data_IF_429942267995
#
_entry.id   IF_429942267995
#
_cell.length_a   1.000
_cell.length_b   1.000
_cell.length_c   1.000
_cell.angle_alpha   90.00
_cell.angle_beta   90.00
_cell.angle_gamma   90.00
#
_symmetry.space_group_name_H-M   'P 1'
#
loop_
_entity.id
_entity.type
_entity.pdbx_description
1 polymer ?
#
# COMPACT_ATOMS: atom_id res chain seq x y z
N UNK A 1 67.08 -69.89 -6.16
CA UNK A 1 65.77 -69.67 -6.44
C UNK A 1 65.01 -68.84 -5.47
N UNK A 2 64.32 -68.00 -6.06
CA UNK A 2 63.25 -66.85 -5.92
C UNK A 2 63.79 -65.85 -4.32
N UNK A 3 63.15 -65.17 -5.41
CA UNK A 3 63.22 -63.44 -4.63
C UNK A 3 62.22 -63.11 -3.08
N UNK A 4 62.49 -62.22 -2.72
CA UNK A 4 61.51 -61.34 -1.94
C UNK A 4 62.28 -59.77 -1.61
N UNK A 5 61.62 -58.83 -2.46
CA UNK A 5 62.11 -56.94 -1.48
C UNK A 5 61.12 -57.09 0.14
N UNK A 6 61.63 -56.10 0.90
CA UNK A 6 61.13 -55.26 1.84
C UNK A 6 61.25 -54.30 1.74
N UNK A 7 61.10 -53.45 1.87
CA UNK A 7 61.10 -51.38 1.27
C UNK A 7 61.58 -51.02 2.31
N UNK A 8 62.39 -50.05 2.13
CA UNK A 8 62.63 -48.77 3.23
C UNK A 8 61.94 -47.77 2.90
N UNK A 9 61.14 -47.26 3.93
CA UNK A 9 60.08 -46.01 4.15
C UNK A 9 60.93 -44.61 4.12
N UNK A 10 61.08 -44.09 3.17
CA UNK A 10 61.47 -42.89 3.73
C UNK A 10 60.36 -41.82 3.31
N UNK A 11 60.25 -41.28 4.94
CA UNK A 11 59.04 -40.24 5.17
C UNK A 11 59.44 -38.74 4.39
N UNK A 12 59.10 -38.42 3.72
CA UNK A 12 59.35 -37.40 2.83
C UNK A 12 58.36 -36.21 3.14
N UNK A 13 59.23 -34.86 3.97
CA UNK A 13 58.36 -34.26 4.31
C UNK A 13 57.96 -32.97 3.39
N UNK A 14 57.36 -32.69 2.68
CA UNK A 14 55.91 -32.24 1.90
C UNK A 14 55.67 -30.70 2.20
N UNK A 15 56.82 -30.35 1.98
CA UNK A 15 56.26 -28.13 2.50
C UNK A 15 55.75 -27.52 1.64
N UNK A 16 54.57 -28.03 1.79
CA UNK A 16 53.12 -26.71 1.37
C UNK A 16 53.60 -25.57 1.54
N UNK A 17 54.46 -24.80 0.44
CA UNK A 17 54.21 -23.52 -0.14
C UNK A 17 52.91 -23.24 -0.05
N UNK A 18 52.28 -23.02 0.81
CA UNK A 18 51.13 -21.77 0.72
C UNK A 18 51.16 -20.81 0.33
N UNK A 19 51.23 -20.45 -1.32
CA UNK A 19 51.17 -19.22 -2.24
C UNK A 19 49.79 -18.48 -1.22
N UNK A 20 50.29 -17.40 -0.30
CA UNK A 20 48.89 -16.72 -0.03
C UNK A 20 48.59 -15.41 -1.36
N UNK A 21 47.99 -15.91 -2.33
CA UNK A 21 47.83 -14.70 -2.78
C UNK A 21 47.04 -14.03 -2.26
N UNK A 22 47.41 -12.66 -1.67
CA UNK A 22 46.74 -11.41 -1.58
C UNK A 22 46.44 -11.34 -3.13
N UNK A 23 45.19 -11.62 -3.20
CA UNK A 23 44.02 -10.99 -4.47
C UNK A 23 43.21 -10.00 -3.82
N UNK A 24 44.46 -8.72 -3.72
CA UNK A 24 43.71 -7.38 -3.42
C UNK A 24 43.70 -7.03 -4.95
N UNK A 25 42.31 -7.54 -5.53
CA UNK A 25 42.02 -6.57 -6.78
C UNK A 25 41.72 -5.31 -6.57
N UNK A 26 41.98 -4.36 -6.85
CA UNK A 26 41.50 -3.19 -6.45
C UNK A 26 40.00 -3.21 -6.41
N UNK A 27 39.22 -2.81 -5.30
CA UNK A 27 37.70 -3.07 -5.17
C UNK A 27 37.47 -2.10 -5.95
N UNK A 28 36.18 -2.27 -6.84
CA UNK A 28 36.18 -1.34 -7.55
C UNK A 28 35.10 -0.04 -7.28
N UNK A 29 35.69 1.21 -7.16
CA UNK A 29 34.83 2.55 -6.60
C UNK A 29 33.38 2.55 -6.69
N UNK A 30 32.83 2.39 -6.49
CA UNK A 30 31.54 2.75 -6.89
C UNK A 30 31.16 4.51 -6.73
N UNK A 31 30.80 4.66 -8.19
CA UNK A 31 30.43 5.85 -8.71
C UNK A 31 29.11 6.22 -8.79
N UNK A 32 27.76 6.63 -8.29
CA UNK A 32 26.89 6.87 -8.06
C UNK A 32 26.04 7.75 -9.30
N UNK A 33 25.30 7.80 -10.46
CA UNK A 33 24.99 8.85 -10.92
C UNK A 33 24.24 8.59 -12.08
N UNK A 34 23.64 9.85 -12.16
CA UNK A 34 21.98 9.56 -13.15
C UNK A 34 21.85 11.10 -14.03
N UNK A 35 21.13 11.06 -15.01
CA UNK A 35 20.19 12.11 -15.34
C UNK A 35 18.62 11.63 -15.46
N UNK A 36 17.97 13.22 -15.48
CA UNK A 36 16.94 13.18 -15.42
C UNK A 36 16.41 14.06 -17.05
N UNK A 37 15.18 13.66 -17.37
CA UNK A 37 14.15 13.72 -18.09
C UNK A 37 12.60 14.35 -17.74
N UNK A 38 12.13 15.56 -18.06
CA UNK A 38 11.13 15.95 -17.24
C UNK A 38 9.84 16.31 -18.36
N UNK A 39 8.94 15.16 -18.64
CA UNK A 39 7.72 14.72 -19.00
C UNK A 39 6.60 15.35 -18.74
N UNK A 40 6.06 16.74 -18.90
CA UNK A 40 4.95 17.19 -18.42
C UNK A 40 3.67 16.42 -18.67
N UNK A 41 2.76 15.68 -17.69
CA UNK A 41 1.43 15.21 -18.40
C UNK A 41 0.34 16.36 -18.20
N UNK A 42 -0.68 15.49 -18.54
CA UNK A 42 -2.29 16.33 -18.50
C UNK A 42 -1.56 16.12 -16.21
N UNK A 43 -2.29 17.67 -15.85
CA UNK A 43 -2.23 16.98 -14.29
C UNK A 43 -0.95 16.76 -13.19
N UNK A 44 0.11 16.32 -13.86
CA UNK A 44 1.19 15.67 -13.68
C UNK A 44 2.58 16.17 -14.23
N UNK A 45 3.28 15.84 -13.40
CA UNK A 45 4.77 15.83 -14.22
C UNK A 45 5.52 14.32 -14.25
N UNK A 46 5.92 13.59 -15.16
CA UNK A 46 6.50 12.82 -14.62
C UNK A 46 8.17 12.67 -14.82
N UNK A 47 9.12 12.33 -14.46
CA UNK A 47 10.34 12.40 -14.04
C UNK A 47 10.83 11.08 -14.71
N UNK A 48 11.51 10.66 -16.06
CA UNK A 48 12.42 9.89 -16.22
C UNK A 48 13.99 9.77 -15.59
N UNK A 49 13.96 8.39 -15.00
CA UNK A 49 15.67 8.50 -14.45
C UNK A 49 16.03 7.57 -14.97
N UNK A 50 17.30 8.13 -16.03
CA UNK A 50 18.61 7.26 -16.45
C UNK A 50 19.48 6.76 -15.54
N UNK A 51 20.06 5.94 -15.14
CA UNK A 51 21.12 5.41 -14.49
C UNK A 51 22.71 5.38 -15.08
N UNK A 52 23.64 5.83 -14.81
CA UNK A 52 24.44 5.96 -15.34
C UNK A 52 25.88 5.85 -14.87
N UNK A 53 25.55 5.58 -13.53
CA UNK A 53 26.55 4.51 -11.82
C UNK A 53 27.51 3.64 -12.83
N UNK A 54 28.51 3.58 -11.85
CA UNK A 54 29.64 2.83 -12.82
C UNK A 54 30.15 1.75 -11.01
N UNK A 55 30.58 0.49 -11.58
CA UNK A 55 30.69 -0.21 -10.86
C UNK A 55 29.87 -0.74 -9.58
N UNK A 56 28.29 -0.72 -10.01
CA UNK A 56 27.63 -0.83 -9.09
C UNK A 56 26.70 -1.99 -9.68
N UNK A 57 25.48 -2.64 -8.90
CA UNK A 57 25.21 -3.82 -9.07
C UNK A 57 23.77 -3.63 -8.26
N UNK A 58 23.53 -2.58 -7.49
CA UNK A 58 22.39 -2.66 -7.00
C UNK A 58 22.13 -0.91 -6.42
N UNK A 59 20.75 -0.64 -6.86
CA UNK A 59 19.91 1.08 -6.55
C UNK A 59 18.84 1.19 -5.49
N UNK A 60 19.17 1.89 -5.02
CA UNK A 60 17.64 2.52 -4.37
C UNK A 60 17.47 4.47 -4.47
N UNK A 61 16.22 4.36 -5.44
CA UNK A 61 15.97 5.68 -5.31
C UNK A 61 15.00 6.23 -4.48
N UNK A 62 14.80 7.65 -4.26
CA UNK A 62 14.28 7.83 -3.13
C UNK A 62 13.91 9.71 -3.60
N UNK A 63 12.78 10.04 -3.33
CA UNK A 63 12.42 11.16 -4.06
C UNK A 63 11.51 12.04 -2.52
N UNK A 64 12.00 13.61 -2.29
CA UNK A 64 11.11 13.73 -1.05
C UNK A 64 9.35 13.71 -1.27
N UNK A 65 9.14 13.92 -2.27
CA UNK A 65 7.28 14.44 -2.51
C UNK A 65 7.21 13.36 -3.70
N UNK A 66 7.68 12.54 -4.18
CA UNK A 66 7.56 12.02 -5.85
C UNK A 66 6.65 10.51 -5.36
N UNK A 67 5.72 9.98 -6.01
CA UNK A 67 6.12 8.28 -6.08
C UNK A 67 7.12 7.87 -7.05
N UNK A 68 7.65 6.63 -7.10
CA UNK A 68 8.58 6.50 -6.97
C UNK A 68 8.17 5.07 -8.27
N UNK A 69 8.18 4.55 -9.38
CA UNK A 69 7.53 3.38 -10.08
C UNK A 69 8.28 1.77 -9.51
N UNK A 70 9.55 2.45 -9.44
CA UNK A 70 10.26 1.02 -8.64
C UNK A 70 11.39 1.57 -7.96
N UNK A 71 11.85 1.32 -7.27
CA UNK A 71 12.79 1.88 -6.41
C UNK A 71 14.04 1.32 -6.33
N UNK A 72 14.22 0.05 -6.92
CA UNK A 72 15.60 -0.73 -7.12
C UNK A 72 15.72 -0.83 -8.95
N UNK A 73 14.56 -0.37 -9.01
CA UNK A 73 15.36 -0.69 -10.66
C UNK A 73 16.53 0.33 -11.12
N UNK A 74 17.56 -0.56 -12.37
CA UNK A 74 18.42 0.82 -12.96
C UNK A 74 17.44 1.91 -13.18
N UNK A 75 16.79 1.88 -14.49
CA UNK A 75 16.30 3.65 -14.41
C UNK A 75 14.26 3.43 -14.09
N UNK A 76 14.19 4.41 -13.59
CA UNK A 76 12.91 4.30 -13.13
C UNK A 76 12.20 5.32 -13.48
N UNK A 77 11.11 5.68 -12.78
CA UNK A 77 10.11 7.56 -13.13
C UNK A 77 9.44 7.49 -12.00
N UNK A 78 9.58 9.05 -11.88
CA UNK A 78 9.05 9.61 -10.51
C UNK A 78 7.69 10.20 -10.92
N UNK A 79 6.80 10.55 -10.13
CA UNK A 79 5.71 11.25 -10.42
C UNK A 79 5.13 12.15 -9.58
N UNK A 80 5.18 13.89 -10.02
CA UNK A 80 4.52 14.70 -8.78
C UNK A 80 3.33 14.95 -9.50
N UNK A 81 2.50 15.97 -8.43
CA UNK A 81 1.24 16.73 -8.88
C UNK A 81 1.31 18.20 -8.95
N UNK A 82 2.09 18.79 -8.61
CA UNK A 82 2.49 19.80 -7.89
C UNK A 82 3.41 20.23 -8.47
N UNK A 83 3.37 21.55 -8.81
CA UNK A 83 4.87 22.56 -9.11
C UNK A 83 5.66 22.89 -7.75
N UNK A 84 6.98 22.82 -8.01
CA UNK A 84 8.00 22.91 -6.66
C UNK A 84 9.15 22.46 -7.18
N UNK A 85 10.04 22.48 -6.09
CA UNK A 85 11.50 22.30 -5.73
C UNK A 85 11.78 20.20 -5.63
N UNK A 86 11.93 19.45 -6.04
CA UNK A 86 11.92 18.01 -5.41
C UNK A 86 13.44 17.73 -5.42
N UNK A 87 13.89 17.20 -4.35
CA UNK A 87 15.13 16.32 -4.45
C UNK A 87 15.10 15.37 -4.55
N UNK A 88 15.67 15.01 -5.40
CA UNK A 88 16.11 13.09 -6.32
C UNK A 88 17.28 12.78 -5.73
N UNK A 89 17.50 11.42 -5.12
CA UNK A 89 18.48 10.52 -4.25
C UNK A 89 18.59 9.44 -5.06
N UNK A 90 19.93 9.24 -5.71
CA UNK A 90 20.37 7.78 -5.74
C UNK A 90 21.00 7.45 -5.36
N UNK A 91 21.02 6.44 -4.25
CA UNK A 91 22.34 5.53 -3.68
C UNK A 91 22.77 4.56 -4.83
N UNK A 92 23.62 3.73 -5.02
CA UNK A 92 24.44 2.84 -5.86
C UNK A 92 25.70 2.04 -5.18
N UNK A 93 25.23 0.69 -5.08
CA UNK A 93 26.06 -0.44 -4.67
C UNK A 93 26.15 -1.50 -5.42
N UNK A 94 27.55 -2.06 -4.98
CA UNK A 94 28.24 -3.13 -5.28
C UNK A 94 28.20 -4.05 -4.16
N UNK A 95 27.93 -3.96 -2.61
CA UNK A 95 27.89 -4.93 -1.51
C UNK A 95 29.31 -4.68 -0.88
N UNK A 96 30.14 -4.23 -1.80
CA UNK A 96 31.50 -3.38 -0.50
C UNK A 96 31.86 -2.51 -0.86
N UNK A 97 31.30 -1.97 -1.76
CA UNK A 97 31.33 0.04 -1.74
C UNK A 97 30.03 0.42 -2.03
N UNK A 98 29.65 1.75 -1.67
CA UNK A 98 28.56 2.48 -2.15
C UNK A 98 28.57 4.05 -2.56
N UNK A 99 28.25 4.73 -3.42
CA UNK A 99 27.68 5.83 -3.11
C UNK A 99 26.93 6.39 -3.43
N UNK A 100 26.34 7.84 -3.49
CA UNK A 100 24.80 8.53 -3.81
C UNK A 100 25.26 9.65 -4.14
N UNK A 101 24.10 9.91 -5.32
CA UNK A 101 24.02 11.11 -5.97
C UNK A 101 22.87 11.83 -5.48
N UNK A 102 23.10 13.01 -5.56
CA UNK A 102 21.45 14.01 -4.86
C UNK A 102 21.47 15.27 -6.03
N UNK A 103 20.29 15.42 -6.67
CA UNK A 103 20.19 16.69 -7.06
C UNK A 103 18.60 16.67 -6.90
N UNK A 104 18.29 18.25 -7.44
CA UNK A 104 17.74 19.00 -6.75
C UNK A 104 16.46 19.51 -8.20
N UNK A 105 15.62 19.09 -8.26
CA UNK A 105 14.83 19.53 -10.29
C UNK A 105 13.91 20.65 -9.77
N UNK A 106 13.73 21.20 -10.55
CA UNK A 106 12.08 21.95 -10.16
C UNK A 106 11.27 22.19 -11.71
N UNK A 107 10.10 21.79 -11.09
CA UNK A 107 8.90 21.59 -11.87
C UNK A 107 8.12 23.00 -11.68
N UNK A 108 7.49 23.61 -13.05
CA UNK A 108 6.83 25.13 -12.49
C UNK A 108 5.67 25.24 -13.44
N UNK A 109 5.57 23.97 -14.70
CA UNK A 109 4.77 23.86 -15.61
C UNK A 109 3.47 22.47 -15.22
N UNK A 110 3.16 22.45 -14.34
CA UNK A 110 1.85 21.29 -14.46
C UNK A 110 0.70 22.61 -14.54
N UNK A 111 0.34 22.18 -15.89
CA UNK A 111 -1.33 22.59 -16.12
C UNK A 111 -2.77 22.08 -15.42
N UNK A 112 -3.15 22.64 -14.44
CA UNK A 112 -4.20 22.01 -13.74
C UNK A 112 -6.10 22.97 -14.75
N UNK A 113 -6.32 21.79 -15.92
CA UNK A 113 -6.46 21.92 -17.54
C UNK A 113 -8.72 21.82 -16.61
N UNK A 114 -8.72 21.70 -15.18
CA UNK A 114 -10.07 21.44 -14.77
C UNK A 114 -9.82 20.08 -14.83
N UNK A 115 -8.79 19.10 -13.74
CA UNK A 115 -9.09 17.71 -13.16
C UNK A 115 -10.39 17.48 -13.80
N UNK A 116 -11.09 16.72 -14.63
CA UNK A 116 -12.46 15.83 -14.30
C UNK A 116 -11.48 14.95 -13.03
N UNK A 117 -12.62 14.74 -12.22
CA UNK A 117 -12.75 13.68 -11.15
C UNK A 117 -13.12 12.37 -11.56
N UNK A 118 -12.34 11.29 -11.63
CA UNK A 118 -12.57 9.96 -11.59
C UNK A 118 -13.99 9.75 -10.94
N UNK A 119 -15.18 9.35 -12.00
CA UNK A 119 -16.23 9.09 -11.57
C UNK A 119 -16.30 7.70 -11.62
N UNK A 120 -16.92 6.84 -10.29
CA UNK A 120 -17.10 5.90 -9.92
C UNK A 120 -18.52 5.70 -9.89
N UNK A 121 -18.86 5.02 -10.99
CA UNK A 121 -20.40 4.56 -11.48
C UNK A 121 -20.99 3.55 -10.77
N UNK A 122 -20.27 2.79 -10.48
CA UNK A 122 -20.64 1.45 -9.73
C UNK A 122 -19.50 0.74 -8.77
N UNK A 123 -19.76 0.12 -8.11
CA UNK A 123 -18.91 -0.85 -7.55
C UNK A 123 -19.74 -1.29 -6.30
N UNK A 124 -18.89 -2.52 -6.32
CA UNK A 124 -19.25 -3.72 -5.22
C UNK A 124 -18.07 -4.23 -3.94
N UNK A 125 -18.32 -4.59 -3.10
CA UNK A 125 -17.62 -5.28 -2.16
C UNK A 125 -17.96 -5.30 -0.80
N UNK A 126 -17.40 -6.03 0.22
CA UNK A 126 -17.23 -6.70 1.38
C UNK A 126 -16.14 -5.89 2.69
N UNK A 127 -17.33 -5.65 3.55
CA UNK A 127 -16.77 -4.51 4.32
C UNK A 127 -16.94 -4.92 5.44
N UNK A 128 -16.05 -4.62 7.01
CA UNK A 128 -16.34 -5.13 8.20
C UNK A 128 -15.21 -4.77 9.14
N UNK A 129 -15.92 -4.31 10.34
CA UNK A 129 -15.42 -3.58 11.65
C UNK A 129 -14.99 -4.47 12.83
N UNK A 130 -13.94 -4.52 13.21
CA UNK A 130 -13.51 -5.17 14.70
C UNK A 130 -12.71 -4.03 15.07
N UNK A 131 -12.64 -5.44 16.60
CA UNK A 131 -11.27 -4.67 17.71
C UNK A 131 -10.32 -5.71 17.46
N UNK A 132 -9.20 -5.07 17.76
CA UNK A 132 -7.75 -5.88 17.91
C UNK A 132 -7.12 -5.89 19.23
N UNK A 133 -6.91 -6.49 19.76
CA UNK A 133 -5.80 -6.49 21.35
C UNK A 133 -4.09 -6.43 20.89
N UNK A 134 -3.65 -6.55 19.86
CA UNK A 134 -2.36 -6.39 19.51
C UNK A 134 -1.89 -4.97 19.52
N UNK A 135 -1.69 -4.26 20.56
CA UNK A 135 -1.43 -3.00 21.07
C UNK A 135 -0.11 -2.95 20.66
N UNK A 136 0.82 -3.38 20.37
CA UNK A 136 2.13 -3.26 20.04
C UNK A 136 2.25 -2.49 18.19
N UNK A 137 1.66 -3.62 17.42
CA UNK A 137 1.13 -3.61 16.22
C UNK A 137 0.63 -2.02 15.79
N UNK A 138 -0.51 -2.06 16.43
CA UNK A 138 -1.83 -0.76 16.28
C UNK A 138 -0.97 0.22 16.65
N UNK A 139 0.00 0.80 17.89
CA UNK A 139 0.92 1.84 18.10
C UNK A 139 1.87 2.12 17.03
N UNK A 140 2.66 0.89 16.74
CA UNK A 140 3.25 1.12 15.40
C UNK A 140 2.72 1.89 14.50
N UNK A 141 1.73 1.68 13.72
CA UNK A 141 0.78 2.35 13.21
C UNK A 141 0.11 3.14 12.45
N UNK A 142 0.57 4.25 14.08
CA UNK A 142 0.20 5.37 14.20
C UNK A 142 1.00 6.69 14.23
N UNK A 143 1.11 7.61 12.82
CA UNK A 143 1.97 8.29 13.26
C UNK A 143 2.13 9.29 14.20
N UNK A 144 3.11 10.11 14.26
CA UNK A 144 3.44 11.37 15.40
C UNK A 144 2.68 12.31 15.71
N UNK A 145 2.34 12.85 14.52
CA UNK A 145 0.98 13.76 14.20
C UNK A 145 -0.62 13.16 14.99
N UNK A 146 -0.48 11.99 15.42
CA UNK A 146 -1.81 11.32 15.84
C UNK A 146 -1.80 10.53 17.19
N UNK A 147 -3.24 10.37 18.01
CA UNK A 147 -2.65 10.03 19.37
C UNK A 147 -3.55 8.73 19.19
N UNK A 148 -3.02 7.69 20.22
CA UNK A 148 -4.25 6.61 20.50
C UNK A 148 -5.56 7.08 20.71
N UNK A 149 -6.47 6.03 20.20
CA UNK A 149 -7.57 6.24 20.17
C UNK A 149 -8.14 4.87 21.61
N UNK A 150 -8.92 5.74 22.16
CA UNK A 150 -9.80 4.63 23.41
C UNK A 150 -9.81 3.10 23.08
N UNK A 151 -10.10 3.34 21.68
CA UNK A 151 -10.64 1.96 21.01
C UNK A 151 -9.69 1.38 19.98
N UNK A 152 -9.03 0.13 19.80
CA UNK A 152 -8.92 -0.08 18.81
C UNK A 152 -9.46 -0.95 17.50
N UNK A 153 -10.28 -0.20 17.13
CA UNK A 153 -11.02 -0.18 15.75
C UNK A 153 -10.03 -0.66 14.61
N UNK A 154 -10.51 -1.67 14.12
CA UNK A 154 -9.60 -1.77 12.29
C UNK A 154 -11.09 -1.93 11.33
N UNK A 155 -10.86 -0.87 10.51
CA UNK A 155 -12.07 -1.26 9.52
C UNK A 155 -11.15 -1.65 8.08
N UNK A 156 -12.02 -2.91 7.75
CA UNK A 156 -11.21 -3.89 6.83
C UNK A 156 -12.27 -4.28 5.62
N UNK A 157 -11.63 -3.50 3.83
CA UNK A 157 -12.72 -4.08 3.00
C UNK A 157 -12.03 -4.57 2.51
N UNK A 158 -12.74 -5.37 1.47
CA UNK A 158 -12.43 -5.43 -0.59
C UNK A 158 -13.70 -4.59 -1.19
N UNK A 159 -12.83 -3.70 -2.08
CA UNK A 159 -13.92 -3.13 -3.35
C UNK A 159 -13.56 -3.68 -4.92
N UNK A 160 -14.50 -3.72 -5.32
CA UNK A 160 -14.21 -3.51 -6.98
C UNK A 160 -15.25 -2.37 -7.63
N UNK A 161 -14.20 -1.72 -7.80
CA UNK A 161 -14.86 -0.65 -8.87
C UNK A 161 -14.47 -1.08 -10.42
N UNK A 162 -15.62 -1.87 -10.60
CA UNK A 162 -15.71 -2.53 -12.15
C UNK A 162 -16.86 -1.28 -12.80
N UNK A 163 -17.09 0.00 -12.84
CA UNK A 163 -17.66 0.52 -13.79
C UNK A 163 -16.91 2.02 -13.39
N UNK A 164 -16.73 2.62 -14.54
CA UNK A 164 -16.46 3.98 -14.12
C UNK A 164 -15.97 5.07 -15.03
N UNK A 165 -15.79 6.14 -15.10
CA UNK A 165 -15.90 7.09 -16.85
C UNK A 165 -14.84 7.82 -16.16
N UNK A 166 -14.66 8.94 -17.23
CA UNK A 166 -13.71 10.16 -17.75
C UNK A 166 -12.19 8.91 -17.89
N UNK A 167 -12.01 7.98 -17.96
CA UNK A 167 -10.80 6.98 -18.61
C UNK A 167 -9.79 6.66 -17.21
N UNK A 168 -10.91 6.06 -16.43
CA UNK A 168 -10.29 5.57 -15.26
C UNK A 168 -10.72 3.96 -15.48
N UNK A 169 -9.81 3.09 -15.44
CA UNK A 169 -9.17 1.86 -15.15
C UNK A 169 -10.08 0.78 -14.48
N UNK A 170 -10.87 0.43 -14.39
CA UNK A 170 -11.84 -0.78 -13.26
C UNK A 170 -10.64 -1.33 -12.66
N UNK A 171 -10.89 -1.42 -11.15
CA UNK A 171 -9.80 -1.61 -10.06
C UNK A 171 -10.12 -2.07 -9.26
N UNK A 172 -9.53 -3.06 -8.59
CA UNK A 172 -10.15 -3.53 -7.02
C UNK A 172 -9.24 -3.03 -6.01
N UNK A 173 -9.60 -3.24 -4.81
CA UNK A 173 -8.60 -2.90 -3.58
C UNK A 173 -9.21 -3.29 -2.64
N UNK A 174 -8.24 -3.76 -1.58
CA UNK A 174 -8.34 -4.23 -0.61
C UNK A 174 -7.54 -3.43 0.73
N UNK A 175 -8.34 -3.07 1.63
CA UNK A 175 -7.40 -2.11 3.03
C UNK A 175 -8.03 -1.90 4.63
N UNK A 176 -7.09 -2.04 4.72
CA UNK A 176 -7.23 -1.69 6.72
C UNK A 176 -7.16 -0.21 6.54
N UNK A 177 -7.69 0.31 7.75
CA UNK A 177 -7.73 1.72 8.43
C UNK A 177 -8.28 1.16 9.96
N UNK A 178 -7.36 1.80 10.72
CA UNK A 178 -7.44 2.14 12.18
C UNK A 178 -8.00 3.43 12.70
N UNK A 179 -8.69 3.40 13.85
CA UNK A 179 -9.04 4.68 14.31
C UNK A 179 -7.60 5.22 15.14
N UNK A 180 -7.55 6.52 14.93
CA UNK A 180 -6.45 7.59 15.48
C UNK A 180 -7.85 8.94 16.10
N UNK A 181 -7.05 9.25 17.03
CA UNK A 181 -7.34 10.67 17.70
C UNK A 181 -6.33 11.76 17.17
N UNK A 182 -7.16 12.40 16.08
CA UNK A 182 -6.40 13.93 16.38
C UNK A 182 -7.29 15.14 16.30
N UNK A 183 -6.59 15.97 17.50
CA UNK A 183 -7.85 17.30 18.30
C UNK A 183 -8.45 17.09 18.65
N UNK A 184 -8.27 15.62 19.17
CA UNK A 184 -9.81 15.41 20.42
C UNK A 184 -10.70 14.77 19.29
N UNK A 185 -11.02 14.29 18.30
CA UNK A 185 -11.81 13.66 17.52
C UNK A 185 -11.12 12.79 16.82
N UNK A 186 -11.93 11.86 16.45
CA UNK A 186 -11.97 10.15 16.18
C UNK A 186 -11.86 10.23 14.33
N UNK A 187 -10.79 9.46 13.78
CA UNK A 187 -10.69 9.49 12.58
C UNK A 187 -10.31 7.84 12.03
N UNK A 188 -10.98 7.59 10.99
CA UNK A 188 -10.12 6.50 10.61
C UNK A 188 -8.77 7.08 9.54
N UNK A 189 -7.53 6.39 9.81
CA UNK A 189 -6.41 6.46 9.38
C UNK A 189 -6.02 5.75 8.55
N UNK A 190 -5.59 5.11 7.13
CA UNK A 190 -5.50 3.81 6.36
C UNK A 190 -4.29 3.82 6.02
N UNK A 191 -4.04 2.49 6.86
CA UNK A 191 -2.49 2.15 6.79
C UNK A 191 -1.98 0.83 6.38
N UNK A 192 -3.02 0.61 5.19
CA UNK A 192 -2.49 -0.83 3.97
C UNK A 192 -4.05 -0.61 3.01
N UNK A 193 -3.11 -0.12 1.47
CA UNK A 193 -3.95 -0.21 0.57
C UNK A 193 -3.56 -1.26 -0.87
N UNK A 194 -3.61 -2.57 -1.02
CA UNK A 194 -3.44 -2.86 -2.00
C UNK A 194 -4.31 -2.52 -2.94
N UNK A 195 -4.25 -2.55 -4.37
CA UNK A 195 -4.67 -2.06 -5.56
C UNK A 195 -4.58 -3.02 -6.75
N UNK A 196 -4.91 -2.95 -7.39
CA UNK A 196 -4.87 -3.70 -9.18
C UNK A 196 -4.68 -2.99 -10.24
N UNK A 197 -4.41 -1.63 -9.97
CA UNK A 197 -3.98 -0.89 -11.01
C UNK A 197 -2.94 0.35 -10.46
N UNK A 198 -2.32 0.72 -11.58
CA UNK A 198 -0.82 1.48 -10.78
C UNK A 198 -1.46 2.71 -11.00
N UNK A 199 -2.43 3.29 -12.05
CA UNK A 199 -2.88 4.93 -11.92
C UNK A 199 -3.87 5.27 -11.11
N UNK A 200 -4.76 3.97 -10.56
CA UNK A 200 -5.10 4.10 -9.43
C UNK A 200 -4.00 4.62 -7.84
N UNK A 201 -3.23 3.59 -7.78
CA UNK A 201 -2.52 3.34 -7.02
C UNK A 201 -1.83 4.56 -6.57
N UNK A 202 -1.00 5.31 -8.12
CA UNK A 202 -0.18 6.80 -7.98
C UNK A 202 -1.48 7.58 -7.50
N UNK A 203 -2.46 8.11 -8.30
CA UNK A 203 -3.66 8.76 -7.73
C UNK A 203 -4.12 8.94 -6.35
N UNK A 204 -4.01 7.65 -5.64
CA UNK A 204 -4.51 7.52 -4.49
C UNK A 204 -3.73 8.25 -3.20
N UNK A 205 -1.99 7.81 -3.56
CA UNK A 205 -0.84 8.49 -2.92
C UNK A 205 -0.40 9.88 -2.95
N UNK A 206 -0.17 10.74 -4.50
CA UNK A 206 0.03 11.65 -4.30
C UNK A 206 -1.16 12.45 -4.49
N UNK A 207 -2.01 11.88 -4.59
CA UNK A 207 -3.63 12.99 -4.48
C UNK A 207 -3.95 12.90 -2.90
N UNK A 208 -4.24 11.79 -2.12
CA UNK A 208 -4.17 12.04 -0.47
C UNK A 208 -3.54 11.54 0.27
N UNK A 209 -2.15 11.12 -0.34
CA UNK A 209 -1.10 10.21 0.83
C UNK A 209 -1.72 8.93 1.56
N UNK A 210 -2.43 8.30 0.71
CA UNK A 210 -3.04 6.96 0.81
C UNK A 210 -2.07 5.94 0.59
N UNK A 211 -1.65 4.94 1.54
CA UNK A 211 -0.38 3.69 1.50
C UNK A 211 -0.87 2.82 0.32
N UNK A 212 -1.15 3.16 -1.04
CA UNK A 212 -1.46 2.42 -1.78
C UNK A 212 -0.23 1.33 -1.91
N UNK A 213 -0.49 0.43 -2.13
CA UNK A 213 1.00 -0.56 -3.44
C UNK A 213 0.06 -1.48 -4.05
N UNK A 214 0.84 -2.03 -5.20
CA UNK A 214 0.06 -3.01 -6.25
C UNK A 214 -0.25 -4.76 -5.50
N UNK A 215 -0.91 -5.01 -5.56
CA UNK A 215 -1.56 -6.48 -5.07
C UNK A 215 -2.20 -7.13 -6.12
N UNK A 216 -2.42 -8.80 -5.80
CA UNK A 216 -3.01 -9.32 -6.57
C UNK A 216 -4.72 -9.58 -5.53
N UNK A 217 -5.51 -9.07 -6.38
CA UNK A 217 -6.72 -8.59 -5.47
C UNK A 217 -8.28 -10.14 -6.25
N UNK A 218 -8.69 -10.97 -5.80
CA UNK A 218 -9.63 -11.55 -6.25
C UNK A 218 -10.55 -11.18 -5.42
N UNK A 219 -11.93 -11.22 -6.10
CA UNK A 219 -13.59 -10.74 -5.55
C UNK A 219 -14.02 -12.01 -6.08
N UNK A 220 -15.28 -12.27 -5.23
CA UNK A 220 -16.37 -13.64 -5.84
C UNK A 220 -17.68 -13.26 -5.38
N UNK A 221 -18.21 -13.52 -5.56
CA UNK A 221 -19.85 -13.02 -5.66
C UNK A 221 -20.85 -13.86 -5.62
N UNK A 222 -20.96 -15.23 -4.30
CA UNK A 222 -21.36 -16.26 -4.56
C UNK A 222 -22.48 -16.53 -3.78
N UNK A 223 -23.58 -15.90 -4.13
CA UNK A 223 -24.59 -15.68 -3.17
C UNK A 223 -25.14 -16.46 -2.17
N UNK A 224 -24.85 -17.40 -1.21
CA UNK A 224 -25.21 -16.14 -0.12
C UNK A 224 -23.33 -15.70 0.04
N UNK A 225 -22.73 -16.33 0.28
CA UNK A 225 -21.31 -16.38 0.39
C UNK A 225 -20.40 -15.13 -0.57
N UNK A 226 -20.07 -13.95 -0.31
CA UNK A 226 -19.25 -13.16 -0.47
C UNK A 226 -17.61 -13.01 -0.37
N UNK A 227 -16.96 -13.59 -0.88
CA UNK A 227 -15.25 -13.86 -0.64
C UNK A 227 -13.97 -12.71 -1.88
N UNK A 228 -13.50 -11.96 -1.02
CA UNK A 228 -12.05 -11.80 -1.09
C UNK A 228 -10.85 -12.06 -0.38
N UNK A 229 -9.80 -12.25 -1.98
CA UNK A 229 -8.82 -12.68 -1.53
C UNK A 229 -7.63 -11.59 -1.72
N UNK A 230 -6.66 -11.30 -1.40
CA UNK A 230 -5.63 -10.02 -1.37
C UNK A 230 -4.22 -10.93 -1.18
N UNK A 231 -3.01 -10.36 -2.22
CA UNK A 231 -1.80 -10.45 -1.75
C UNK A 231 -1.30 -9.30 -1.82
N UNK A 232 -0.53 -8.97 -1.14
CA UNK A 232 0.11 -7.54 -1.58
C UNK A 232 1.66 -7.95 -2.18
N UNK A 233 2.50 -7.08 -2.92
CA UNK A 233 3.76 -7.24 -3.55
C UNK A 233 4.90 -7.60 -2.50
N UNK A 234 4.54 -7.04 -1.91
CA UNK A 234 5.75 -6.82 -0.84
C UNK A 234 5.34 -8.05 0.49
N UNK A 235 4.56 -8.93 0.07
CA UNK A 235 4.27 -10.07 1.42
C UNK A 235 3.01 -9.86 1.88
N UNK A 236 2.46 -11.04 2.48
CA UNK A 236 1.52 -11.14 3.15
C UNK A 236 0.12 -10.78 2.60
N UNK A 237 -1.15 -12.15 3.22
CA UNK A 237 -2.08 -12.31 2.24
C UNK A 237 -3.15 -11.71 3.47
N UNK A 238 -4.30 -11.30 2.73
CA UNK A 238 -6.02 -11.60 3.38
C UNK A 238 -6.81 -11.93 2.71
N UNK A 239 -7.67 -13.13 3.30
CA UNK A 239 -8.80 -13.53 3.16
C UNK A 239 -9.75 -13.30 3.70
N UNK A 240 -10.44 -11.96 3.26
CA UNK A 240 -11.80 -12.00 4.02
C UNK A 240 -13.52 -12.57 3.41
N UNK A 241 -14.12 -12.62 4.21
CA UNK A 241 -15.95 -13.32 3.64
C UNK A 241 -16.83 -12.65 4.83
N UNK A 242 -18.14 -12.66 3.84
CA UNK A 242 -19.19 -12.16 4.16
C UNK A 242 -20.32 -13.28 3.83
N UNK A 243 -21.02 -13.90 5.03
CA UNK A 243 -22.09 -15.13 4.36
C UNK A 243 -23.17 -14.42 5.44
N UNK A 244 -24.33 -14.05 4.27
CA UNK A 244 -25.86 -13.29 3.91
C UNK A 244 -26.49 -14.56 4.58
N UNK A 245 -26.60 -15.59 4.46
CA UNK A 245 -27.56 -16.80 4.72
C UNK A 245 -27.74 -16.84 6.40
N UNK A 246 -29.49 -16.68 5.82
CA UNK A 246 -30.21 -16.70 7.15
C UNK A 246 -29.52 -15.47 8.20
N UNK A 247 -28.77 -14.76 8.36
CA UNK A 247 -28.41 -13.47 8.62
C UNK A 247 -29.03 -12.21 9.34
N UNK A 248 -29.10 -12.56 10.33
CA UNK A 248 -30.13 -11.23 11.22
C UNK A 248 -29.17 -10.19 12.04
N UNK A 249 -28.80 -8.67 11.16
CA UNK A 249 -28.02 -7.93 12.37
C UNK A 249 -29.09 -7.64 13.73
N UNK A 250 -28.16 -7.69 14.54
CA UNK A 250 -28.65 -7.14 15.83
C UNK A 250 -28.32 -5.45 15.56
N UNK A 251 -29.70 -5.20 16.22
CA UNK A 251 -29.69 -3.43 16.20
C UNK A 251 -28.81 -2.67 17.10
N UNK A 252 -28.29 -2.85 17.97
CA UNK A 252 -27.09 -2.48 18.81
C UNK A 252 -25.49 -2.57 17.65
N UNK A 253 -25.80 -3.62 17.32
CA UNK A 253 -24.42 -3.93 16.18
C UNK A 253 -24.58 -3.04 15.38
N UNK A 254 -25.54 -3.02 14.64
CA UNK A 254 -26.10 -2.17 13.35
C UNK A 254 -25.83 -0.44 14.18
N UNK A 255 -26.16 -0.62 14.76
CA UNK A 255 -26.30 1.31 15.33
C UNK A 255 -24.87 1.14 15.18
N UNK A 256 -23.55 0.83 16.02
CA UNK A 256 -22.47 1.15 16.25
C UNK A 256 -21.63 0.63 14.90
N UNK A 257 -22.15 0.21 14.06
CA UNK A 257 -21.36 0.02 12.51
C UNK A 257 -22.16 1.86 11.76
N UNK A 258 -23.02 1.77 12.03
CA UNK A 258 -23.59 3.24 11.94
C UNK A 258 -23.07 4.00 12.05
N UNK A 259 -22.43 4.48 13.49
CA UNK A 259 -21.69 5.42 14.09
C UNK A 259 -20.13 5.18 13.57
N UNK A 260 -19.81 4.18 13.28
CA UNK A 260 -18.19 4.00 12.56
C UNK A 260 -18.16 4.38 11.13
N UNK A 261 -19.65 4.29 10.68
CA UNK A 261 -19.83 4.86 9.57
C UNK A 261 -19.64 6.56 8.94
N UNK A 262 -20.00 7.01 10.27
CA UNK A 262 -19.67 8.65 9.89
C UNK A 262 -18.55 9.06 10.49
N UNK A 263 -17.72 8.50 10.79
CA UNK A 263 -16.18 9.02 11.34
C UNK A 263 -15.67 9.45 9.90
N UNK A 264 -15.01 10.40 9.81
CA UNK A 264 -14.04 11.01 9.22
C UNK A 264 -12.90 10.20 8.91
N UNK A 265 -12.59 10.15 7.67
CA UNK A 265 -10.59 9.77 7.17
C UNK A 265 -9.88 10.50 7.47
N UNK A 266 -8.96 10.41 7.92
CA UNK A 266 -7.80 11.78 7.00
C UNK A 266 -6.43 10.36 6.80
N UNK A 267 -4.96 11.68 6.16
CA UNK A 267 -3.87 10.87 5.68
C UNK A 267 -2.74 11.61 6.15
N UNK A 268 -1.80 11.34 5.68
CA UNK A 268 -1.10 12.38 6.17
C UNK A 268 -0.04 12.59 4.65
N UNK A 269 -0.14 13.49 4.04
CA UNK A 269 0.76 13.67 2.63
C UNK A 269 1.44 15.11 2.97
N UNK A 270 2.82 14.94 2.41
CA UNK A 270 4.29 15.85 2.79
C UNK A 270 3.81 16.39 3.92
N UNK A 271 3.65 16.22 4.95
CA UNK A 271 3.44 16.39 6.50
C UNK A 271 2.72 17.41 6.57
N UNK A 272 1.45 17.38 5.73
CA UNK A 272 0.01 18.37 5.93
C UNK A 272 -1.16 16.88 6.56
N UNK A 273 -1.76 17.31 6.90
CA UNK A 273 -3.24 16.74 7.14
C UNK A 273 -3.97 16.74 6.23
N UNK A 274 -4.60 15.96 5.75
CA UNK A 274 -5.67 15.59 4.95
C UNK A 274 -6.77 14.75 4.98
N UNK A 275 -8.18 15.90 5.45
CA UNK A 275 -9.13 14.89 5.87
C UNK A 275 -10.08 14.82 4.35
N UNK A 276 -10.40 13.15 4.22
CA UNK A 276 -11.31 12.49 3.13
C UNK A 276 -12.34 12.27 3.54
N UNK A 277 -13.47 12.08 2.82
CA UNK A 277 -15.09 11.88 3.09
C UNK A 277 -15.53 13.38 2.99
N UNK A 278 -15.36 14.06 2.78
CA UNK A 278 -16.14 15.60 2.70
C UNK A 278 -17.01 15.15 1.36
N UNK A 279 -17.30 13.87 1.16
CA UNK A 279 -19.09 13.24 0.07
C UNK A 279 -19.93 13.65 0.61
N UNK A 280 -20.76 14.69 0.42
CA UNK A 280 -22.31 14.90 0.90
C UNK A 280 -22.14 15.56 2.31
N UNK A 281 -21.34 15.60 3.20
CA UNK A 281 -21.19 16.20 4.49
C UNK A 281 -21.00 15.30 5.68
N UNK A 282 -21.17 13.86 5.44
CA UNK A 282 -20.90 12.83 6.15
C UNK A 282 -22.59 13.04 7.23
N UNK A 283 -23.90 13.39 6.40
CA UNK A 283 -24.71 13.41 7.40
C UNK A 283 -25.23 11.85 7.03
N UNK A 284 -25.18 11.21 6.77
CA UNK A 284 -25.60 9.80 6.66
C UNK A 284 -24.92 8.61 6.19
N UNK A 285 -24.86 7.38 7.00
CA UNK A 285 -24.09 6.12 7.05
C UNK A 285 -24.55 5.54 5.72
N UNK A 286 -23.75 4.50 5.16
CA UNK A 286 -23.92 3.80 3.60
C UNK A 286 -24.95 2.70 4.00
N UNK A 287 -25.35 2.80 5.29
CA UNK A 287 -26.11 2.08 6.12
C UNK A 287 -27.57 2.22 5.74
N UNK A 288 -27.42 3.97 6.06
CA UNK A 288 -28.80 4.96 6.07
C UNK A 288 -29.18 5.01 4.61
N UNK A 289 -28.28 5.51 3.94
CA UNK A 289 -28.05 5.83 2.32
C UNK A 289 -28.90 4.43 1.51
N UNK A 290 -28.41 3.13 2.05
CA UNK A 290 -28.61 1.94 1.04
C UNK A 290 -30.62 2.07 1.49
N UNK A 291 -30.91 2.39 2.61
CA UNK A 291 -32.34 2.39 3.37
C UNK A 291 -33.08 3.32 2.59
N UNK A 292 -32.58 4.60 2.19
CA UNK A 292 -33.03 5.44 1.39
C UNK A 292 -33.31 5.05 0.15
N UNK A 293 -31.97 4.67 -0.49
CA UNK A 293 -32.23 3.98 -1.52
C UNK A 293 -31.95 2.72 -2.29
N UNK A 294 -33.52 2.00 -1.81
CA UNK A 294 -32.73 0.39 -1.59
C UNK A 294 -32.36 -0.15 -3.86
N UNK A 295 -33.47 1.06 -4.62
CA UNK A 295 -32.96 0.44 -6.05
C UNK A 295 -31.66 0.52 -6.31
N UNK A 296 -30.99 1.77 -5.45
CA UNK A 296 -29.16 2.08 -6.43
C UNK A 296 -28.19 1.56 -5.39
N UNK A 297 -28.87 0.88 -4.15
CA UNK A 297 -27.61 0.13 -2.94
C UNK A 297 -28.15 -0.99 -2.64
N UNK A 298 -27.97 -2.37 -2.65
CA UNK A 298 -28.11 -3.23 -1.69
C UNK A 298 -26.73 -3.90 -1.07
N UNK A 299 -27.70 -3.29 0.20
CA UNK A 299 -26.76 -3.92 1.19
C UNK A 299 -27.10 -5.12 2.06
N UNK A 300 -26.46 -6.55 2.14
CA UNK A 300 -27.18 -7.17 2.79
C UNK A 300 -25.54 -7.47 4.11
N UNK A 301 -26.49 -7.48 5.03
CA UNK A 301 -25.70 -7.77 6.48
C UNK A 301 -25.20 -9.45 6.29
N UNK A 302 -24.21 -10.13 6.85
CA UNK A 302 -24.06 -11.35 7.28
C UNK A 302 -22.75 -11.52 8.27
N UNK A 303 -22.22 -12.88 8.33
CA UNK A 303 -21.73 -13.48 9.13
C UNK A 303 -20.06 -12.94 8.48
N UNK A 304 -19.16 -11.84 9.10
CA UNK A 304 -17.69 -12.41 8.67
C UNK A 304 -17.11 -12.94 8.97
N UNK A 305 -16.04 -13.11 8.04
CA UNK A 305 -14.68 -13.93 8.65
C UNK A 305 -13.49 -13.09 8.16
N UNK A 306 -12.34 -13.27 8.36
CA UNK A 306 -11.21 -12.52 8.05
C UNK A 306 -10.07 -13.65 8.54
N UNK A 307 -8.76 -13.99 7.76
CA UNK A 307 -8.05 -14.79 7.61
C UNK A 307 -6.63 -13.80 7.58
N UNK A 308 -5.40 -13.60 8.18
CA UNK A 308 -4.36 -13.11 7.78
C UNK A 308 -3.28 -13.72 7.85
N UNK A 309 -2.17 -13.76 6.75
CA UNK A 309 -0.68 -14.70 7.00
C UNK A 309 0.18 -13.15 6.42
N UNK A 310 1.40 -13.50 7.54
CA UNK A 310 2.27 -12.52 7.70
C UNK A 310 3.61 -13.12 7.75
N UNK A 311 3.64 -14.63 8.01
CA UNK A 311 5.08 -15.43 7.90
C UNK A 311 6.30 -15.08 7.57
N UNK A 312 6.23 -14.33 6.09
CA UNK A 312 7.46 -13.90 5.36
C UNK A 312 8.02 -12.45 5.70
N UNK A 313 6.90 -11.95 6.92
CA UNK A 313 7.55 -10.42 7.16
C UNK A 313 7.81 -10.57 8.48
N UNK A 314 9.61 -9.82 8.50
CA UNK A 314 9.77 -9.86 10.20
C UNK A 314 9.61 -8.37 10.80
N UNK A 315 8.84 -7.36 10.20
CA UNK A 315 8.71 -6.42 10.97
C UNK A 315 6.77 -6.48 11.57
N UNK A 316 6.50 -5.59 12.43
CA UNK A 316 4.97 -5.64 12.43
C UNK A 316 3.98 -4.64 11.21
N UNK A 317 3.19 -5.80 11.02
CA UNK A 317 2.20 -5.66 9.49
C UNK A 317 0.93 -5.18 9.25
N UNK A 318 0.23 -4.46 9.20
CA UNK A 318 -1.04 -4.05 9.48
C UNK A 318 -1.89 -5.40 9.28
N UNK A 319 -1.45 -6.08 8.74
CA UNK A 319 -2.47 -7.39 8.58
C UNK A 319 -2.43 -8.47 9.65
N UNK A 320 -0.95 -8.18 10.70
CA UNK A 320 -1.23 -8.89 12.22
C UNK A 320 -2.50 -8.08 13.07
N UNK A 321 -2.82 -6.99 12.80
CA UNK A 321 -4.06 -6.50 13.82
C UNK A 321 -5.16 -7.96 13.87
N UNK A 322 -5.52 -8.77 13.77
CA UNK A 322 -6.15 -10.07 14.12
C UNK A 322 -7.55 -9.37 14.92
N UNK A 323 -8.79 -10.17 14.61
CA UNK A 323 -10.06 -10.01 15.46
C UNK A 323 -9.75 -10.39 16.73
N UNK A 324 -9.93 -9.74 17.82
CA UNK A 324 -10.36 -9.74 19.17
C UNK A 324 -11.81 -9.97 19.55
N UNK A 325 -12.65 -9.24 18.63
CA UNK A 325 -13.80 -9.04 18.49
C UNK A 325 -14.06 -8.17 16.91
N UNK A 326 -15.03 -9.35 16.49
CA UNK A 326 -15.48 -8.68 15.41
C UNK A 326 -17.04 -7.80 15.61
N UNK A 327 -17.36 -6.87 15.07
CA UNK A 327 -18.12 -5.67 15.75
C UNK A 327 -19.42 -6.21 14.33
N UNK A 328 -18.95 -6.30 13.44
CA UNK A 328 -19.98 -6.86 12.07
C UNK A 328 -19.67 -6.37 10.41
N UNK A 329 -20.44 -6.97 9.61
CA UNK A 329 -19.89 -6.81 8.14
C UNK A 329 -21.18 -6.83 7.08
N UNK A 330 -21.31 -6.29 5.91
CA UNK A 330 -21.70 -6.38 4.97
C UNK A 330 -21.25 -6.53 3.79
N UNK A 331 -22.22 -7.02 2.83
CA UNK A 331 -21.96 -6.79 1.29
C UNK A 331 -22.46 -5.45 0.83
N UNK A 332 -21.99 -4.77 0.01
CA UNK A 332 -22.67 -3.76 -0.41
C UNK A 332 -22.60 -3.71 -1.99
N UNK A 333 -23.26 -3.30 -3.14
CA UNK A 333 -23.55 -2.77 -4.03
C UNK A 333 -24.08 -1.80 -4.35
N UNK A 334 -23.84 -0.63 -4.66
CA UNK A 334 -23.81 0.69 -5.14
C UNK A 334 -23.62 1.06 -6.62
N UNK A 335 -25.09 1.85 -7.16
CA UNK A 335 -24.70 2.55 -8.45
C UNK A 335 -24.87 3.75 -8.38
N UNK A 336 -25.07 4.89 -7.09
CA UNK A 336 -25.34 5.82 -7.18
C UNK A 336 -23.49 6.24 -7.67
N UNK A 337 -23.21 7.43 -8.45
CA UNK A 337 -22.12 7.57 -9.41
C UNK A 337 -21.18 8.43 -7.80
N UNK A 338 -20.05 8.77 -7.95
CA UNK A 338 -19.56 9.35 -6.67
C UNK A 338 -17.97 9.82 -7.46
N UNK A 339 -17.30 10.66 -6.42
CA UNK A 339 -15.55 11.20 -6.77
C UNK A 339 -15.08 10.80 -5.85
N UNK A 340 -13.50 11.06 -5.84
CA UNK A 340 -12.71 10.40 -4.28
C UNK A 340 -12.81 11.79 -3.58
N UNK A 341 -13.28 12.98 -3.86
CA UNK A 341 -12.84 14.36 -3.25
C UNK A 341 -14.70 14.62 -2.45
N UNK A 342 -15.15 13.97 -2.92
CA UNK A 342 -17.01 14.16 -2.53
C UNK A 342 -17.60 14.87 -2.88
N UNK A 343 -16.67 15.83 -3.86
CA UNK A 343 -17.56 16.81 -5.35
C UNK A 343 -18.60 15.91 -5.30
N UNK A 344 -19.88 16.73 -5.55
CA UNK A 344 -20.98 16.34 -6.35
C UNK A 344 -20.83 16.11 -8.00
N UNK A 345 -21.39 15.04 -8.28
CA UNK A 345 -21.67 15.47 -9.78
C UNK A 345 -23.07 15.92 -10.49
#
# INVERSE_FOLDING_TARGET
>A
MNKLNLTLLFLISIVFLSCNENNNSPESIVIANFETEILLGENQAIVALTNLSQNATTYKWSSSDGVIENTTDDNTSIYFKENGTYQITLEASNGTSSNTKTIDITIDNITNNGYIPYRYLENDGIFMYYETDNIEVYKSLIPDEFNMPSRMIVFAFFNDFYKLDFGATPYKENAISILVEYQGEEFFHCVYMPVTDEHSMRAGIIGLGLPKTIGNINFFRNTPLYDGYAKNQLGGTMNMSINTENYNINNDVKQEMINLQLLKSLQIRNGKIIVIGNTGGNENSVIQTANQYPNLITLKFGKPSITTNTDAISFNHPLDLKPSRIIGGFYLKNTIPFGLTGNAF
#
